data_IF_014256477751
#
_entry.id   IF_014256477751
#
_cell.length_a   1.000
_cell.length_b   1.000
_cell.length_c   1.000
_cell.angle_alpha   90.00
_cell.angle_beta   90.00
_cell.angle_gamma   90.00
#
_symmetry.space_group_name_H-M   'P 1'
#
loop_
_entity.id
_entity.type
_entity.pdbx_description
1 polymer ?
#
# COMPACT_ATOMS: atom_id res chain seq x y z
N UNK A 1 -6.38 -4.62 13.86
CA UNK A 1 -5.61 -3.75 13.14
C UNK A 1 -5.04 -4.07 12.17
N UNK A 2 -5.20 -2.64 11.33
CA UNK A 2 -4.42 -2.87 10.24
C UNK A 2 -2.73 -2.85 10.11
N UNK A 3 -2.05 -3.81 9.06
CA UNK A 3 -0.76 -3.09 9.63
C UNK A 3 -0.32 -2.77 8.29
N UNK A 4 0.94 -1.99 8.30
CA UNK A 4 1.23 -1.16 7.37
C UNK A 4 2.80 -1.14 6.67
N UNK A 5 3.06 -1.91 5.29
CA UNK A 5 4.55 -2.92 5.43
C UNK A 5 4.94 -1.84 3.87
N UNK A 6 4.15 -0.75 3.40
CA UNK A 6 4.96 -0.45 2.14
C UNK A 6 3.84 1.23 1.61
N UNK A 7 4.93 2.26 1.38
CA UNK A 7 4.33 3.77 0.69
C UNK A 7 2.64 3.25 -0.12
N UNK A 8 2.35 2.52 -0.62
CA UNK A 8 1.68 2.05 -0.96
C UNK A 8 0.01 2.00 -0.35
N UNK A 9 0.85 0.72 0.58
CA UNK A 9 -0.01 0.66 1.48
C UNK A 9 -0.63 1.89 2.28
N UNK A 10 -0.04 2.56 2.57
CA UNK A 10 -0.18 3.80 3.58
C UNK A 10 -1.30 4.86 3.13
N UNK A 11 -0.79 5.27 1.67
CA UNK A 11 -1.31 5.99 0.81
C UNK A 11 -2.79 5.38 0.24
N UNK A 12 -3.11 4.29 -0.01
CA UNK A 12 -3.94 3.93 0.52
C UNK A 12 -5.12 3.76 1.27
N UNK A 13 -4.41 3.68 3.11
CA UNK A 13 -5.05 4.00 3.47
C UNK A 13 -5.73 5.30 3.94
N UNK A 14 -4.66 6.44 3.59
CA UNK A 14 -4.51 7.66 3.70
C UNK A 14 -6.05 8.00 2.59
N UNK A 15 -6.01 7.35 1.69
CA UNK A 15 -7.24 7.71 0.64
C UNK A 15 -8.40 7.55 0.77
N UNK A 16 -8.45 5.96 1.74
CA UNK A 16 -9.99 6.18 2.02
C UNK A 16 -10.00 6.55 3.22
N UNK A 17 -9.34 6.63 4.04
CA UNK A 17 -9.73 7.68 5.31
C UNK A 17 -10.09 9.09 4.83
N UNK A 18 -9.55 9.71 4.12
CA UNK A 18 -9.58 11.37 3.65
C UNK A 18 -11.16 11.68 3.41
N UNK A 19 -11.42 10.61 2.44
CA UNK A 19 -13.16 10.90 2.53
C UNK A 19 -14.14 11.05 3.60
N UNK A 20 -13.83 9.94 4.81
CA UNK A 20 -14.65 9.70 6.06
C UNK A 20 -14.75 10.65 6.69
N UNK A 21 -13.70 11.96 6.75
CA UNK A 21 -13.81 12.81 7.98
C UNK A 21 -12.68 13.78 7.37
N UNK A 22 -12.71 14.97 8.39
CA UNK A 22 -11.56 16.21 8.05
C UNK A 22 -10.56 15.61 7.83
N UNK A 23 -9.01 16.41 7.08
CA UNK A 23 -7.38 16.10 6.99
C UNK A 23 -7.23 16.05 8.56
N UNK A 24 -7.98 16.82 9.43
CA UNK A 24 -7.24 15.80 11.36
C UNK A 24 -7.68 14.60 11.62
N UNK A 25 -8.54 13.72 10.51
CA UNK A 25 -8.68 12.82 11.52
C UNK A 25 -7.68 11.97 11.57
N UNK A 26 -7.57 11.41 12.64
CA UNK A 26 -6.72 10.30 13.32
C UNK A 26 -7.06 9.00 13.52
N UNK A 27 -6.47 8.29 12.77
CA UNK A 27 -6.78 6.43 12.83
C UNK A 27 -5.94 5.62 13.91
N UNK A 28 -6.08 4.30 14.54
CA UNK A 28 -5.77 3.45 15.09
C UNK A 28 -5.71 2.46 13.73
N UNK A 29 -3.96 2.29 14.07
CA UNK A 29 -3.66 1.10 13.26
C UNK A 29 -2.29 -0.32 14.50
N UNK A 30 -2.03 -0.93 14.09
CA UNK A 30 -2.35 -1.62 14.38
C UNK A 30 -0.40 -1.64 15.25
N UNK A 31 0.12 -0.82 15.09
CA UNK A 31 1.11 -0.78 16.07
C UNK A 31 1.32 -0.31 17.21
N UNK A 32 2.07 -1.46 17.82
CA UNK A 32 2.31 -1.23 19.31
C UNK A 32 3.84 -0.93 19.07
N UNK A 33 4.74 -0.24 20.65
CA UNK A 33 5.75 -0.51 21.09
C UNK A 33 5.59 -1.33 22.16
N UNK A 34 7.60 -2.43 21.99
CA UNK A 34 7.33 -3.36 22.41
C UNK A 34 7.96 -3.45 23.47
N UNK A 35 7.35 -3.93 24.77
CA UNK A 35 7.17 -3.67 26.20
C UNK A 35 8.38 -4.29 26.78
N UNK A 36 9.47 -4.88 26.63
CA UNK A 36 10.37 -5.19 26.59
C UNK A 36 11.83 -4.56 26.36
N UNK A 37 11.38 -4.16 25.34
CA UNK A 37 12.53 -3.00 24.51
C UNK A 37 11.66 -1.74 23.79
N UNK A 38 11.91 -0.74 24.82
CA UNK A 38 11.17 0.96 24.26
C UNK A 38 11.31 1.11 22.97
N UNK A 39 12.66 0.92 22.64
CA UNK A 39 13.10 1.23 20.96
C UNK A 39 12.39 1.06 20.15
N UNK A 40 11.58 -0.04 20.27
CA UNK A 40 11.38 -1.45 18.94
C UNK A 40 9.46 -1.00 18.99
N UNK A 41 9.49 -1.16 17.70
CA UNK A 41 7.53 -1.08 17.87
C UNK A 41 7.49 -2.56 17.04
N UNK A 42 6.06 -2.94 16.76
CA UNK A 42 5.78 -4.47 16.55
C UNK A 42 3.93 -4.26 15.72
N UNK A 43 3.65 -4.91 14.98
CA UNK A 43 2.11 -4.76 14.67
C UNK A 43 1.75 -6.21 15.04
N UNK A 44 0.48 -5.93 15.80
CA UNK A 44 -0.25 -6.59 16.68
C UNK A 44 -0.54 -7.70 16.19
N UNK A 45 -0.71 -7.86 14.31
CA UNK A 45 -0.72 -9.28 13.64
C UNK A 45 0.11 -10.75 13.56
N UNK A 46 1.71 -9.92 14.14
CA UNK A 46 2.89 -10.86 14.23
C UNK A 46 3.94 -10.12 12.87
N UNK A 47 3.32 -9.38 12.01
CA UNK A 47 3.67 -8.80 10.93
C UNK A 47 5.30 -8.46 11.27
N UNK A 48 6.60 -8.45 10.18
CA UNK A 48 7.38 -7.56 10.75
C UNK A 48 7.68 -6.33 10.76
N UNK A 49 7.86 -5.12 11.37
CA UNK A 49 7.64 -3.74 11.75
C UNK A 49 8.70 -3.40 10.49
N UNK A 50 8.72 -3.24 9.24
CA UNK A 50 9.47 -2.66 8.02
C UNK A 50 9.24 -1.06 7.40
N UNK A 51 8.00 -1.00 7.78
CA UNK A 51 7.63 0.09 6.91
C UNK A 51 7.33 1.26 8.11
N UNK A 52 7.59 2.68 8.51
CA UNK A 52 7.26 3.35 9.35
C UNK A 52 7.73 5.43 9.27
N UNK A 53 6.50 5.53 8.45
CA UNK A 53 6.70 7.01 8.02
C UNK A 53 6.12 7.74 8.99
N UNK A 54 7.40 8.01 9.99
CA UNK A 54 6.74 8.80 11.41
C UNK A 54 6.71 10.22 11.25
N UNK A 55 6.05 10.84 12.05
CA UNK A 55 5.74 12.19 11.90
C UNK A 55 7.17 12.86 12.24
N UNK A 56 7.46 14.22 12.25
CA UNK A 56 9.03 14.56 13.22
C UNK A 56 8.25 14.81 14.45
N UNK A 57 9.60 13.96 15.32
CA UNK A 57 9.78 14.09 16.40
C UNK A 57 8.97 12.83 17.49
N UNK A 58 8.46 11.98 15.99
CA UNK A 58 7.61 10.81 16.69
C UNK A 58 9.01 9.62 16.40
N UNK A 59 9.06 8.47 16.97
CA UNK A 59 8.16 8.48 18.06
C UNK A 59 8.84 8.93 19.72
N UNK A 60 7.71 9.15 19.87
CA UNK A 60 7.87 9.95 21.37
C UNK A 60 8.56 8.78 22.64
N UNK A 61 9.55 9.16 23.06
CA UNK A 61 10.72 8.81 24.33
C UNK A 61 9.90 8.50 25.38
N UNK A 62 9.40 8.09 26.17
CA UNK A 62 9.30 8.22 27.68
C UNK A 62 7.85 8.37 28.35
N UNK A 63 6.69 8.43 27.65
CA UNK A 63 5.75 8.89 28.18
C UNK A 63 4.64 7.83 27.53
N UNK A 64 4.41 6.65 27.99
CA UNK A 64 3.48 5.54 27.21
C UNK A 64 2.68 5.72 26.38
N UNK A 65 4.03 6.21 25.25
CA UNK A 65 2.90 6.58 23.90
C UNK A 65 3.72 5.29 23.34
N UNK A 66 2.58 4.37 23.48
CA UNK A 66 2.91 2.91 22.88
C UNK A 66 1.94 2.61 21.68
N UNK A 67 0.73 3.67 21.35
CA UNK A 67 0.25 2.99 20.30
C UNK A 67 0.43 3.88 19.39
N UNK A 68 -0.13 3.41 18.23
CA UNK A 68 0.26 3.97 16.98
C UNK A 68 -1.03 4.65 16.06
N UNK A 69 -1.61 5.77 15.93
CA UNK A 69 -2.27 6.45 14.71
C UNK A 69 -1.33 7.09 13.53
N UNK A 70 -2.79 6.92 12.74
CA UNK A 70 -2.14 7.74 11.29
C UNK A 70 -2.74 8.72 10.75
N UNK A 71 -2.64 10.01 10.37
CA UNK A 71 -3.24 10.81 9.59
C UNK A 71 -2.45 10.62 7.97
N UNK A 72 -1.66 11.67 8.02
CA UNK A 72 -0.76 12.32 7.07
C UNK A 72 0.80 11.60 7.28
N UNK A 73 0.90 11.35 8.20
CA UNK A 73 2.34 10.67 8.93
C UNK A 73 1.63 9.76 10.30
N UNK A 74 2.99 8.67 10.96
CA UNK A 74 2.57 8.04 11.60
C UNK A 74 2.69 9.30 13.03
N UNK A 75 2.19 8.51 13.93
CA UNK A 75 2.16 8.96 15.42
C UNK A 75 2.19 8.04 16.33
N UNK A 76 3.26 7.68 17.48
CA UNK A 76 3.24 7.58 18.72
C UNK A 76 2.22 8.47 19.97
N UNK A 77 0.98 7.94 20.36
CA UNK A 77 0.43 8.28 21.23
C UNK A 77 0.02 7.83 22.23
N UNK A 78 -0.69 7.67 23.73
CA UNK A 78 -1.24 7.16 24.47
C UNK A 78 -2.02 5.89 23.97
N UNK A 79 -1.99 5.07 24.40
CA UNK A 79 -3.23 3.72 24.06
C UNK A 79 -4.45 4.29 24.67
N UNK A 80 -4.33 5.01 25.95
CA UNK A 80 -5.85 5.33 26.52
C UNK A 80 -6.74 6.67 25.81
N UNK A 81 -6.11 7.06 24.63
CA UNK A 81 -7.39 7.80 23.98
C UNK A 81 -8.05 7.18 23.21
N UNK A 82 -9.43 7.56 23.66
CA UNK A 82 -10.86 6.72 23.05
C UNK A 82 -11.56 7.23 22.04
N UNK A 83 -10.82 9.07 21.40
CA UNK A 83 -11.47 9.99 20.50
C UNK A 83 -11.04 9.39 18.99
N UNK A 84 -10.29 8.45 18.94
CA UNK A 84 -9.63 7.82 17.64
C UNK A 84 -10.31 6.44 17.41
N UNK A 85 -10.97 7.04 15.58
CA UNK A 85 -11.42 5.53 15.35
C UNK A 85 -10.21 4.20 14.90
N UNK A 86 -10.66 3.40 14.77
CA UNK A 86 -9.61 1.81 14.21
C UNK A 86 -9.59 1.57 12.78
N UNK A 87 -8.53 1.32 12.34
CA UNK A 87 -8.47 0.96 10.82
C UNK A 87 -8.58 -0.77 11.29
N UNK A 88 -8.94 -1.18 10.79
CA UNK A 88 -9.43 -3.38 10.71
C UNK A 88 -9.13 -3.38 9.45
N UNK A 89 -7.95 -4.82 9.32
CA UNK A 89 -7.88 -5.40 7.83
C UNK A 89 -8.22 -6.82 8.28
N UNK A 90 -8.80 -7.35 7.27
CA UNK A 90 -8.48 -8.75 7.16
C UNK A 90 -8.76 -9.27 5.63
N UNK A 91 -7.82 -10.61 5.90
CA UNK A 91 -7.50 -11.20 4.58
C UNK A 91 -8.92 -11.66 3.97
N UNK A 92 -8.56 -11.26 2.23
CA UNK A 92 -9.90 -11.53 1.90
C UNK A 92 -9.73 -12.78 1.59
N UNK A 93 -11.12 -13.24 1.10
CA UNK A 93 -11.73 -14.55 1.26
C UNK A 93 -11.15 -15.17 -0.06
N UNK A 94 -10.15 -15.68 -0.59
CA UNK A 94 -9.96 -16.79 -1.71
C UNK A 94 -10.81 -16.90 -2.82
N UNK A 95 -11.84 -17.16 -1.98
CA UNK A 95 -13.15 -18.20 -3.14
C UNK A 95 -13.83 -16.69 -3.79
N UNK A 96 -13.55 -15.27 -3.09
CA UNK A 96 -14.17 -14.33 -3.64
C UNK A 96 -13.29 -13.58 -5.33
N UNK A 97 -13.96 -13.99 -6.55
CA UNK A 97 -13.04 -13.40 -7.44
C UNK A 97 -13.03 -11.39 -6.90
N UNK A 98 -11.73 -11.09 -6.87
CA UNK A 98 -11.09 -9.77 -7.18
C UNK A 98 -11.62 -9.27 -8.74
N UNK A 99 -12.82 -8.51 -8.51
CA UNK A 99 -12.81 -7.68 -9.46
C UNK A 99 -11.72 -6.83 -10.37
N UNK A 100 -10.75 -6.39 -9.95
CA UNK A 100 -9.35 -6.01 -10.12
C UNK A 100 -8.53 -6.60 -10.91
N UNK A 101 -8.82 -8.19 -10.44
CA UNK A 101 -7.66 -9.00 -10.61
C UNK A 101 -7.99 -9.53 -12.04
N UNK A 102 -9.77 -9.49 -12.19
CA UNK A 102 -10.33 -9.83 -13.52
C UNK A 102 -9.67 -8.97 -14.69
N UNK A 103 -9.80 -7.49 -14.56
CA UNK A 103 -9.28 -6.34 -15.07
C UNK A 103 -7.87 -6.63 -15.65
N UNK A 104 -6.73 -6.90 -14.37
CA UNK A 104 -5.61 -6.73 -14.48
C UNK A 104 -5.30 -8.43 -15.50
N UNK A 105 -6.07 -8.97 -15.33
CA UNK A 105 -5.55 -10.20 -16.25
C UNK A 105 -6.06 -10.27 -18.20
N UNK A 106 -7.12 -9.20 -18.06
CA UNK A 106 -7.77 -8.86 -19.47
C UNK A 106 -6.46 -7.61 -19.69
N UNK A 107 -6.35 -7.10 -19.05
CA UNK A 107 -4.88 -5.69 -19.30
C UNK A 107 -3.97 -6.96 -19.88
N UNK A 108 -3.48 -7.80 -19.34
CA UNK A 108 -2.05 -8.40 -19.42
C UNK A 108 -2.42 -8.80 -20.75
N UNK A 109 -3.77 -9.59 -21.18
CA UNK A 109 -4.10 -10.31 -22.50
C UNK A 109 -4.02 -9.54 -23.43
N UNK A 110 -4.42 -7.70 -23.10
CA UNK A 110 -4.46 -6.94 -24.19
C UNK A 110 -2.89 -6.50 -24.67
N UNK A 111 -1.87 -6.69 -23.59
CA UNK A 111 -0.99 -6.27 -23.88
C UNK A 111 0.04 -7.21 -24.57
N UNK A 112 -0.41 -9.18 -24.32
CA UNK A 112 0.12 -9.91 -25.00
C UNK A 112 0.02 -9.85 -26.32
N UNK A 113 -1.20 -9.58 -26.99
CA UNK A 113 -2.06 -9.15 -28.19
C UNK A 113 -1.05 -7.88 -29.30
N UNK A 114 -0.72 -6.97 -28.18
CA UNK A 114 -0.48 -5.73 -29.21
C UNK A 114 1.52 -6.10 -29.08
N UNK A 115 1.81 -6.79 -28.20
CA UNK A 115 3.21 -7.22 -28.71
C UNK A 115 3.75 -8.31 -29.91
N UNK A 116 2.36 -9.10 -30.08
CA UNK A 116 2.33 -9.71 -31.34
C UNK A 116 2.21 -8.81 -32.61
N UNK A 117 1.31 -8.09 -32.80
CA UNK A 117 0.88 -7.44 -33.43
C UNK A 117 2.09 -5.93 -33.63
N UNK A 118 3.16 -5.57 -32.90
CA UNK A 118 4.16 -4.88 -33.09
C UNK A 118 5.43 -5.89 -33.75
N UNK A 119 5.05 -7.14 -33.60
CA UNK A 119 6.06 -7.65 -33.91
C UNK A 119 5.99 -8.42 -35.52
N UNK A 120 4.91 -8.48 -35.80
CA UNK A 120 4.00 -8.43 -37.42
C UNK A 120 4.28 -7.45 -38.43
N UNK A 121 4.55 -5.63 -37.61
CA UNK A 121 4.46 -4.85 -38.28
C UNK A 121 6.24 -4.91 -38.41
N UNK A 122 6.72 -4.89 -37.55
CA UNK A 122 8.65 -5.07 -37.59
C UNK A 122 8.60 -5.81 -38.94
N UNK A 123 8.44 -6.67 -39.27
CA UNK A 123 8.48 -8.00 -39.85
C UNK A 123 7.79 -7.75 -41.52
N UNK A 124 6.74 -7.10 -41.33
CA UNK A 124 6.26 -6.21 -42.58
C UNK A 124 7.08 -4.87 -43.30
N UNK A 125 7.44 -4.07 -41.90
CA UNK A 125 8.55 -3.43 -42.17
C UNK A 125 9.97 -3.65 -42.83
N UNK A 126 10.28 -4.66 -42.42
CA UNK A 126 11.79 -5.52 -42.93
C UNK A 126 11.10 -6.08 -44.46
N UNK A 127 10.40 -6.49 -44.98
CA UNK A 127 10.39 -7.09 -46.06
C UNK A 127 10.43 -5.81 -47.08
N UNK A 128 9.53 -4.83 -47.18
CA UNK A 128 9.58 -3.80 -47.91
C UNK A 128 10.28 -2.98 -47.87
N UNK A 129 11.21 -2.97 -46.95
CA UNK A 129 12.68 -2.38 -47.36
C UNK A 129 13.12 -3.35 -47.89
N UNK A 130 13.38 -4.20 -48.31
CA UNK A 130 14.16 -5.09 -48.86
C UNK A 130 13.69 -5.28 -50.11
N UNK A 131 12.03 -5.02 -50.51
CA UNK A 131 11.72 -5.16 -51.80
C UNK A 131 11.97 -3.58 -52.46
N UNK A 132 12.69 -2.37 -51.89
CA UNK A 132 12.64 -0.87 -52.42
C UNK A 132 14.35 -1.31 -52.50
N UNK A 133 15.08 -2.26 -52.27
CA UNK A 133 16.76 -2.22 -52.20
C UNK A 133 17.24 -3.38 -53.37
N UNK A 134 15.79 -3.86 -53.79
CA UNK A 134 16.07 -5.19 -55.20
C UNK A 134 16.10 -4.22 -56.89
N UNK A 135 15.77 -3.01 -56.94
CA UNK A 135 15.90 -2.18 -57.94
C UNK A 135 16.84 -1.58 -58.30
#
# INVERSE_FOLDING_TARGET
MVSVHSREQFLFLQKITQNLYTATSSFWIGGRRNKTNSTLFQWMDGSLWDYSPWASGHPVTGNAHDCVHMNTQMWSYPCTADHLHQLCQKKARKNGVCIIDTYQQQIIQLDSRIKKMENILASISNVLRNDTNSV
#
